data_IF_221975769383
#
_entry.id   IF_221975769383
#
_cell.length_a   1.000
_cell.length_b   1.000
_cell.length_c   1.000
_cell.angle_alpha   90.00
_cell.angle_beta   90.00
_cell.angle_gamma   90.00
#
_symmetry.space_group_name_H-M   'P 1'
#
loop_
_entity.id
_entity.type
_entity.pdbx_description
1 polymer ?
#
# COMPACT_ATOMS: atom_id res chain seq x y z
N UNK A 1 -7.50 -11.27 13.67
CA UNK A 1 -8.71 -10.79 12.54
C UNK A 1 -7.45 -9.92 11.74
N UNK A 2 -7.10 -10.01 10.48
CA UNK A 2 -6.47 -9.10 10.13
C UNK A 2 -7.19 -7.66 9.70
N UNK A 3 -7.21 -6.64 10.11
CA UNK A 3 -7.97 -5.37 9.97
C UNK A 3 -7.56 -4.63 8.65
N UNK A 4 -7.96 -5.12 7.96
CA UNK A 4 -8.15 -4.47 6.54
C UNK A 4 -8.57 -2.82 6.53
N UNK A 5 -7.86 -2.14 6.18
CA UNK A 5 -8.31 -0.45 6.07
C UNK A 5 -8.74 -0.15 4.58
N UNK A 6 -9.56 0.70 4.25
CA UNK A 6 -9.59 1.28 3.77
C UNK A 6 -8.82 1.91 2.88
N UNK A 7 -8.15 2.15 1.75
CA UNK A 7 -7.27 2.77 1.06
C UNK A 7 -7.92 4.67 1.18
N UNK A 8 -6.74 5.04 1.72
CA UNK A 8 -6.98 6.60 1.87
C UNK A 8 -5.38 7.23 1.04
N UNK A 9 -5.91 8.03 -0.47
CA UNK A 9 -5.63 8.38 -1.18
C UNK A 9 -4.17 9.38 -0.65
N UNK A 10 -4.80 10.21 0.03
CA UNK A 10 -4.01 11.27 0.55
C UNK A 10 -2.58 10.28 2.32
N UNK A 11 -2.67 9.31 2.61
CA UNK A 11 -1.97 8.73 3.38
C UNK A 11 -1.40 7.68 3.19
N UNK A 12 -1.98 7.13 2.10
CA UNK A 12 -1.54 5.83 1.50
C UNK A 12 -0.77 5.78 0.69
N UNK A 13 0.62 6.52 0.43
CA UNK A 13 1.19 6.95 -1.04
C UNK A 13 1.70 5.47 -1.40
N UNK A 14 0.98 5.05 -2.65
CA UNK A 14 1.79 3.99 -3.54
C UNK A 14 3.50 3.89 -3.89
N UNK A 15 3.95 2.45 -3.76
CA UNK A 15 5.40 2.52 -3.74
C UNK A 15 6.17 2.60 -5.00
N UNK A 16 5.51 2.40 -5.93
CA UNK A 16 6.18 2.83 -7.38
C UNK A 16 5.12 3.24 -8.36
N UNK A 17 5.42 4.29 -9.20
CA UNK A 17 4.54 4.53 -10.34
C UNK A 17 3.51 3.56 -11.03
N UNK A 18 3.65 2.24 -10.98
CA UNK A 18 2.81 1.30 -11.45
C UNK A 18 1.75 0.87 -10.22
N UNK A 19 2.20 0.99 -9.12
CA UNK A 19 1.42 0.52 -7.73
C UNK A 19 0.47 1.77 -8.02
N UNK A 20 0.57 3.08 -8.04
CA UNK A 20 -0.39 4.09 -8.21
C UNK A 20 -1.26 4.36 -9.24
N UNK A 21 -0.61 4.03 -10.64
CA UNK A 21 -1.31 3.97 -11.70
C UNK A 21 -2.32 2.68 -11.21
N UNK A 22 -2.39 1.43 -10.92
CA UNK A 22 -2.95 0.42 -10.75
C UNK A 22 -4.23 0.73 -9.92
N UNK A 23 -3.89 1.22 -8.41
CA UNK A 23 -4.78 1.76 -7.69
C UNK A 23 -5.97 2.90 -8.38
N UNK A 24 -4.85 3.91 -9.11
CA UNK A 24 -5.52 4.81 -9.26
C UNK A 24 -6.68 4.26 -10.54
N UNK A 25 -6.52 3.28 -11.66
CA UNK A 25 -7.66 2.86 -12.14
C UNK A 25 -8.48 1.91 -11.71
N UNK A 26 -8.19 1.13 -10.04
CA UNK A 26 -9.15 0.73 -9.48
C UNK A 26 -10.29 1.73 -9.01
N UNK A 27 -9.79 3.01 -8.23
CA UNK A 27 -10.58 3.85 -7.90
C UNK A 27 -11.01 4.83 -8.83
N UNK A 28 -10.71 4.78 -10.35
CA UNK A 28 -11.78 5.46 -11.16
C UNK A 28 -12.74 4.65 -11.70
N UNK A 29 -12.17 3.12 -11.38
CA UNK A 29 -13.65 2.19 -11.81
C UNK A 29 -14.58 2.06 -10.97
N UNK A 30 -14.63 3.10 -9.52
CA UNK A 30 -15.40 3.05 -8.26
C UNK A 30 -15.08 1.70 -7.61
N UNK A 31 -14.19 1.04 -7.97
CA UNK A 31 -13.41 -0.28 -6.75
C UNK A 31 -13.45 0.62 -5.59
N UNK A 32 -13.65 0.01 -4.27
CA UNK A 32 -13.12 0.03 -3.13
C UNK A 32 -11.70 -0.86 -2.92
N UNK A 33 -10.95 0.00 -2.43
CA UNK A 33 -9.49 -0.41 -2.39
C UNK A 33 -9.39 -0.98 -0.86
N UNK A 34 -8.49 -1.84 -0.11
CA UNK A 34 -8.53 -2.04 0.54
C UNK A 34 -6.91 -2.22 1.55
N UNK A 35 -6.45 -1.74 2.25
CA UNK A 35 -4.49 -1.85 2.57
C UNK A 35 -4.73 -3.07 3.77
N UNK A 36 -4.10 -4.12 3.46
CA UNK A 36 -3.63 -4.56 4.51
C UNK A 36 -2.36 -4.04 6.24
N UNK A 37 -2.17 -4.66 6.81
CA UNK A 37 -1.03 -4.44 8.02
C UNK A 37 -0.26 -4.27 7.24
N UNK A 38 0.17 -5.05 6.65
CA UNK A 38 1.64 -5.22 5.28
C UNK A 38 1.55 -4.52 4.66
N UNK A 39 1.15 -3.48 4.47
CA UNK A 39 0.75 -2.42 3.36
C UNK A 39 0.72 -2.96 1.97
N UNK A 40 -0.04 -3.71 1.61
CA UNK A 40 -0.85 -4.95 0.41
C UNK A 40 -1.70 -4.02 0.20
N UNK A 41 -2.38 -3.59 -0.85
CA UNK A 41 -3.57 -3.29 -1.77
C UNK A 41 -4.06 -3.98 -2.44
N UNK A 42 -5.12 -4.40 -1.94
CA UNK A 42 -6.65 -5.58 -2.90
C UNK A 42 -7.58 -4.65 -2.99
N UNK A 43 -8.82 -5.54 -4.04
CA UNK A 43 -9.60 -4.42 -4.30
C UNK A 43 -10.86 -5.12 -3.75
N UNK A 44 -11.59 -4.65 -3.27
CA UNK A 44 -13.05 -5.50 -3.04
C UNK A 44 -14.53 -6.26 -4.12
N UNK A 45 -14.47 -7.31 -3.61
CA UNK A 45 -15.62 -7.93 -4.57
C UNK A 45 -14.21 -9.24 -4.80
N UNK A 46 -13.56 -9.22 -5.52
CA UNK A 46 -12.71 -10.24 -6.10
C UNK A 46 -11.36 -10.81 -5.27
N UNK A 47 -10.83 -9.51 -4.47
CA UNK A 47 -9.53 -9.64 -4.14
C UNK A 47 -8.32 -9.82 -4.93
N UNK A 48 -8.13 -8.96 -5.93
CA UNK A 48 -7.19 -8.67 -6.69
C UNK A 48 -6.51 -7.73 -6.49
N UNK A 49 -4.74 -8.44 -6.23
CA UNK A 49 -3.51 -7.48 -5.98
C UNK A 49 -3.64 -5.95 -7.02
N UNK A 50 -4.05 -5.28 -6.21
CA UNK A 50 -4.10 -3.85 -7.10
C UNK A 50 -2.70 -2.87 -6.95
N UNK A 51 -1.65 -3.35 -5.77
CA UNK A 51 -0.54 -3.24 -5.66
C UNK A 51 -0.01 -2.58 -4.13
N UNK A 52 1.09 -2.12 -3.71
CA UNK A 52 1.22 -1.44 -2.42
C UNK A 52 1.75 -0.05 -2.73
N UNK A 53 1.61 -0.13 -1.05
CA UNK A 53 1.80 1.51 -0.48
C UNK A 53 3.39 1.12 -0.12
N UNK A 54 4.04 2.32 0.32
CA UNK A 54 5.45 2.79 0.71
C UNK A 54 4.76 2.50 2.32
N UNK A 55 5.01 1.31 2.38
CA UNK A 55 4.37 1.46 4.26
C UNK A 55 5.63 1.50 4.88
N UNK A 56 5.58 2.95 5.36
CA UNK A 56 6.43 3.38 6.45
C UNK A 56 5.99 2.24 7.42
N UNK A 57 6.85 0.95 7.78
CA UNK A 57 6.63 1.06 9.44
C UNK A 57 7.50 1.87 9.73
N UNK A 58 7.00 2.33 11.02
CA UNK A 58 8.22 3.52 11.65
C UNK A 58 9.02 2.57 12.90
N UNK A 59 9.20 1.18 12.56
CA UNK A 59 10.10 0.62 13.44
C UNK A 59 10.85 -0.46 12.75
N UNK A 60 11.29 -0.47 11.32
CA UNK A 60 12.59 -0.91 10.95
C UNK A 60 13.07 0.81 9.86
N UNK A 61 12.94 1.76 10.25
CA UNK A 61 13.82 3.07 10.23
C UNK A 61 15.23 3.12 11.09
N UNK A 62 15.66 1.76 12.15
CA UNK A 62 16.34 1.46 12.85
C UNK A 62 16.98 0.61 12.17
N UNK A 63 18.40 0.31 12.10
CA UNK A 63 19.37 -0.44 12.06
C UNK A 63 19.36 -1.14 10.49
N UNK A 64 19.89 -0.55 9.39
CA UNK A 64 21.40 -0.05 8.76
C UNK A 64 21.90 0.64 8.84
N UNK A 65 23.20 0.57 10.10
CA UNK A 65 24.17 1.34 9.96
C UNK A 65 25.16 0.84 8.74
N UNK A 66 24.88 1.39 8.15
CA UNK A 66 26.04 1.65 6.96
C UNK A 66 27.19 2.35 7.48
N UNK A 67 28.28 1.84 8.52
CA UNK A 67 29.18 2.25 8.88
C UNK A 67 30.76 1.50 7.74
N UNK A 68 30.27 2.86 6.45
CA UNK A 68 31.85 2.60 5.88
C UNK A 68 32.96 3.52 6.78
N UNK A 69 33.98 2.03 6.92
CA UNK A 69 35.38 2.56 7.33
C UNK A 69 35.85 3.79 6.09
#
# INVERSE_FOLDING_TARGET
>A
METLRPYDELKDEPRTGWDAESIGYALAAGKTLYVDGNGDVWTEGAREYAGRIKNECPDTAATVGHSSN
#
